data_IF_488000384510
#
_entry.id   IF_488000384510
#
_cell.length_a   1.000
_cell.length_b   1.000
_cell.length_c   1.000
_cell.angle_alpha   90.00
_cell.angle_beta   90.00
_cell.angle_gamma   90.00
#
_symmetry.space_group_name_H-M   'P 1'
#
loop_
_entity.id
_entity.type
_entity.pdbx_description
1 polymer ?
#
# COMPACT_ATOMS: atom_id res chain seq x y z
N UNK A 1 -1.20 1.44 -12.70
CA UNK A 1 0.03 1.58 -12.94
C UNK A 1 0.85 0.20 -12.57
N UNK A 2 1.95 -0.65 -13.47
CA UNK A 2 2.33 -1.98 -13.07
C UNK A 2 3.40 -1.46 -11.45
N UNK A 3 2.98 -0.57 -10.67
CA UNK A 3 3.59 -0.50 -9.59
C UNK A 3 3.43 -0.66 -8.44
N UNK A 4 4.61 -1.43 -7.13
CA UNK A 4 3.81 -2.09 -6.05
C UNK A 4 3.24 -1.04 -5.27
N UNK A 5 3.37 0.43 -5.58
CA UNK A 5 2.30 1.48 -5.16
C UNK A 5 1.89 1.89 -6.70
N UNK A 6 0.47 1.94 -6.20
CA UNK A 6 -0.70 2.19 -7.30
C UNK A 6 -1.53 3.36 -6.70
N UNK A 7 -1.61 4.70 -7.58
CA UNK A 7 -2.92 5.32 -7.12
C UNK A 7 -3.33 6.05 -8.65
N UNK A 8 -5.10 5.97 -7.87
CA UNK A 8 -5.79 6.82 -8.72
C UNK A 8 -6.27 8.01 -8.45
N UNK A 9 -6.99 8.56 -9.59
CA UNK A 9 -7.19 9.94 -9.59
C UNK A 9 -8.55 9.60 -9.34
N UNK A 10 -9.61 9.97 -8.19
CA UNK A 10 -10.79 9.92 -8.16
C UNK A 10 -11.78 10.79 -7.62
N UNK A 11 -12.35 11.11 -8.45
CA UNK A 11 -13.99 12.52 -7.83
C UNK A 11 -14.45 11.92 -6.74
N UNK A 12 -14.70 12.98 -5.88
CA UNK A 12 -15.57 12.83 -4.87
C UNK A 12 -16.67 13.81 -4.91
N UNK A 13 -16.58 14.43 -6.19
CA UNK A 13 -18.06 15.37 -6.67
C UNK A 13 -18.07 17.22 -6.33
N UNK A 14 -18.77 17.54 -5.21
CA UNK A 14 -18.13 18.23 -4.57
C UNK A 14 -16.99 19.02 -3.96
N UNK A 15 -16.68 18.18 -3.32
CA UNK A 15 -15.24 17.82 -2.54
C UNK A 15 -14.42 17.69 -3.22
N UNK A 16 -14.87 17.90 -4.67
CA UNK A 16 -13.03 17.47 -5.65
C UNK A 16 -12.89 16.58 -5.99
N UNK A 17 -11.31 16.56 -6.40
CA UNK A 17 -10.69 15.21 -7.18
C UNK A 17 -9.33 14.78 -6.10
N UNK A 18 -9.09 13.38 -5.81
CA UNK A 18 -8.22 12.83 -4.45
C UNK A 18 -7.61 11.98 -5.52
N UNK A 19 -6.63 11.63 -5.21
CA UNK A 19 -5.72 10.38 -5.28
C UNK A 19 -5.65 9.49 -4.29
N UNK A 20 -6.18 8.21 -4.95
CA UNK A 20 -6.66 6.99 -4.12
C UNK A 20 -5.67 5.78 -4.43
N UNK A 21 -4.52 6.35 -3.08
CA UNK A 21 -3.16 4.77 -3.08
C UNK A 21 -3.51 4.24 -2.56
N UNK A 22 -3.23 2.72 -3.35
CA UNK A 22 -3.21 1.67 -2.58
C UNK A 22 -1.94 0.65 -3.09
N UNK A 23 -1.35 0.05 -1.99
CA UNK A 23 -0.40 -1.36 -1.91
C UNK A 23 -0.84 -2.28 -2.73
N UNK A 24 -0.01 -2.42 -3.79
CA UNK A 24 -0.36 -3.62 -4.65
C UNK A 24 0.43 -4.55 -4.61
N UNK A 25 0.12 -5.26 -2.79
CA UNK A 25 1.00 -6.45 -2.81
C UNK A 25 0.66 -7.37 -2.07
N UNK A 26 0.53 -8.79 -2.36
CA UNK A 26 -0.20 -9.99 -1.89
C UNK A 26 0.30 -10.25 -0.53
N UNK A 27 -1.02 -10.53 0.46
CA UNK A 27 -1.09 -10.65 2.01
C UNK A 27 -0.01 -11.84 2.83
N UNK A 28 0.73 -12.81 1.58
CA UNK A 28 1.46 -13.43 2.21
C UNK A 28 2.86 -12.68 2.00
N UNK A 29 3.16 -11.82 1.19
CA UNK A 29 4.04 -11.33 0.97
C UNK A 29 4.43 -9.83 2.57
N UNK A 30 2.83 -9.25 2.17
CA UNK A 30 3.16 -9.20 4.13
C UNK A 30 3.33 -9.76 5.15
N UNK A 31 2.99 -11.05 5.17
CA UNK A 31 3.31 -11.96 6.21
C UNK A 31 4.69 -11.71 6.45
N UNK A 32 5.42 -12.15 5.24
CA UNK A 32 6.99 -12.98 5.08
C UNK A 32 7.71 -11.35 5.67
N UNK A 33 7.13 -10.32 5.65
CA UNK A 33 7.86 -8.59 5.16
C UNK A 33 7.62 -8.44 7.00
N UNK A 34 6.52 -8.86 7.77
CA UNK A 34 5.95 -8.87 8.83
C UNK A 34 7.20 -9.71 9.63
N UNK A 35 7.18 -10.83 9.27
CA UNK A 35 8.45 -11.71 9.62
C UNK A 35 9.99 -11.25 10.09
N UNK A 36 10.19 -11.05 9.09
CA UNK A 36 11.59 -9.96 8.45
C UNK A 36 11.93 -8.71 9.64
N UNK A 37 10.88 -8.22 9.85
CA UNK A 37 10.89 -6.91 9.99
C UNK A 37 10.76 -7.58 11.89
N UNK A 38 9.83 -8.37 12.40
CA UNK A 38 10.55 -8.07 13.70
C UNK A 38 11.31 -9.34 13.91
N UNK A 39 12.08 -9.92 13.15
CA UNK A 39 13.34 -10.90 13.56
C UNK A 39 14.64 -10.17 13.48
N UNK A 40 14.03 -8.76 12.95
CA UNK A 40 15.40 -8.43 12.78
C UNK A 40 14.92 -6.85 13.68
N UNK A 41 14.10 -6.55 14.46
CA UNK A 41 13.44 -5.44 15.20
C UNK A 41 14.07 -6.05 16.65
N UNK A 42 14.78 -6.78 17.04
CA UNK A 42 15.25 -7.10 18.28
C UNK A 42 16.28 -5.90 18.76
N UNK A 43 15.29 -5.07 20.01
CA UNK A 43 15.95 -3.60 20.56
C UNK A 43 15.63 -4.28 21.38
#
# INVERSE_FOLDING_TARGET
MLGIINADVVSLGRYGRTRQIRLSVSNDIKEKIKKVLESNLVI
#
